data_IF_671614216616
#
_entry.id   IF_671614216616
#
_cell.length_a   1.000
_cell.length_b   1.000
_cell.length_c   1.000
_cell.angle_alpha   90.00
_cell.angle_beta   90.00
_cell.angle_gamma   90.00
#
_symmetry.space_group_name_H-M   'P 1'
#
loop_
_entity.id
_entity.type
_entity.pdbx_description
1 polymer ?
#
# COMPACT_ATOMS: atom_id res chain seq x y z
N UNK A 1 -24.64 1.49 -1.04
CA UNK A 1 -24.24 0.36 -1.03
C UNK A 1 -23.19 0.46 -0.05
N UNK A 2 -22.50 0.01 0.88
CA UNK A 2 -21.69 0.30 1.83
C UNK A 2 -20.90 -0.35 0.98
N UNK A 3 -19.95 -0.63 0.28
CA UNK A 3 -19.23 -1.64 -0.59
C UNK A 3 -17.81 -1.73 0.26
N UNK A 4 -17.59 -2.72 1.41
CA UNK A 4 -16.65 -2.58 2.15
C UNK A 4 -15.12 -3.04 1.14
N UNK A 5 -13.98 -2.40 0.45
CA UNK A 5 -12.97 -2.89 -0.11
C UNK A 5 -12.05 -3.86 0.82
N UNK A 6 -11.67 -5.02 0.22
CA UNK A 6 -11.39 -6.24 0.92
C UNK A 6 -9.87 -6.32 0.02
N UNK A 7 -9.04 -6.73 0.66
CA UNK A 7 -7.82 -7.13 0.15
C UNK A 7 -7.68 -8.67 0.54
N UNK A 8 -7.23 -9.61 0.09
CA UNK A 8 -6.89 -10.58 0.41
C UNK A 8 -5.87 -11.54 -0.42
N UNK A 9 -4.82 -12.12 0.86
CA UNK A 9 -3.56 -12.47 0.35
C UNK A 9 -3.65 -13.89 0.88
N UNK A 10 -2.69 -15.39 0.82
CA UNK A 10 -2.58 -16.34 1.35
C UNK A 10 -2.97 -16.86 2.74
N UNK A 11 -1.81 -15.40 3.54
CA UNK A 11 -2.15 -15.09 5.14
C UNK A 11 -3.57 -14.60 5.59
N UNK A 12 -4.31 -13.87 5.13
CA UNK A 12 -4.99 -13.08 5.53
C UNK A 12 -6.12 -11.81 4.69
N UNK A 13 -6.84 -11.11 5.53
CA UNK A 13 -8.36 -10.81 4.15
C UNK A 13 -8.21 -9.75 5.50
N UNK A 14 -7.72 -7.94 4.47
CA UNK A 14 -7.83 -6.87 5.15
C UNK A 14 -9.20 -6.17 4.54
N UNK A 15 -10.31 -5.68 5.40
CA UNK A 15 -11.12 -4.57 5.13
C UNK A 15 -10.63 -2.94 5.82
N UNK A 16 -11.00 -1.91 4.45
CA UNK A 16 -10.80 -0.59 4.79
C UNK A 16 -11.68 0.29 4.41
N UNK A 17 -11.29 1.27 4.89
CA UNK A 17 -12.71 2.33 5.32
C UNK A 17 -11.86 3.51 5.10
N UNK A 18 -10.99 4.37 4.37
CA UNK A 18 -11.04 5.79 4.41
C UNK A 18 -9.64 5.58 4.93
N UNK A 19 -8.75 4.46 4.66
CA UNK A 19 -7.31 3.92 5.72
C UNK A 19 -5.97 4.42 4.80
N UNK A 20 -5.18 5.08 5.13
CA UNK A 20 -3.98 5.13 4.60
C UNK A 20 -3.08 3.93 5.38
N UNK A 21 -2.23 2.99 4.70
CA UNK A 21 -1.84 2.15 5.03
C UNK A 21 -0.86 1.75 4.36
N UNK A 22 0.01 0.73 4.78
CA UNK A 22 1.37 -0.26 4.01
C UNK A 22 0.91 -1.64 4.42
N UNK A 23 1.00 -2.58 3.52
CA UNK A 23 0.40 -3.98 3.05
C UNK A 23 2.03 -4.53 2.39
N UNK A 24 2.54 -5.44 3.45
CA UNK A 24 3.74 -6.16 2.84
C UNK A 24 3.50 -7.59 3.75
N UNK A 25 3.56 -8.53 2.12
CA UNK A 25 3.22 -9.83 2.18
C UNK A 25 4.10 -10.46 0.91
N UNK A 26 4.79 -11.40 2.37
CA UNK A 26 5.67 -12.42 1.82
C UNK A 26 4.81 -14.10 2.69
N UNK A 27 4.93 -15.09 1.58
CA UNK A 27 4.76 -16.60 1.64
C UNK A 27 5.07 -17.31 2.55
N UNK A 28 6.51 -16.86 3.35
CA UNK A 28 7.37 -17.40 4.47
C UNK A 28 7.11 -17.34 5.29
N UNK A 29 7.37 -15.43 5.71
CA UNK A 29 7.32 -14.41 6.83
C UNK A 29 5.83 -14.39 6.69
N UNK A 30 5.00 -13.95 6.20
CA UNK A 30 3.46 -13.32 6.79
C UNK A 30 3.31 -12.00 6.14
N UNK A 31 2.02 -11.95 6.30
CA UNK A 31 1.85 -10.42 5.98
C UNK A 31 1.71 -9.64 7.15
N UNK A 32 2.69 -7.75 6.99
CA UNK A 32 2.86 -7.02 7.66
C UNK A 32 1.64 -5.68 7.35
N UNK A 33 0.96 -5.48 8.38
CA UNK A 33 0.07 -4.12 7.99
C UNK A 33 0.56 -3.07 8.92
N UNK A 34 1.12 -2.09 7.97
CA UNK A 34 0.97 -0.14 9.20
C UNK A 34 0.31 0.37 8.95
N UNK A 35 -0.89 0.99 9.55
CA UNK A 35 -1.85 1.59 9.80
C UNK A 35 -1.58 3.06 9.75
N UNK A 36 -1.38 4.23 8.83
CA UNK A 36 -0.81 5.58 8.85
C UNK A 36 -2.37 6.33 8.99
N UNK A 37 -3.63 5.91 8.81
CA UNK A 37 -4.09 6.72 9.28
C UNK A 37 -5.67 6.03 8.92
N UNK A 38 -6.79 5.89 9.92
CA UNK A 38 -7.77 4.87 9.96
C UNK A 38 -7.89 3.69 10.51
N UNK A 39 -8.08 2.74 10.04
CA UNK A 39 -8.33 1.54 10.67
C UNK A 39 -8.87 0.92 9.28
N UNK A 40 -8.07 -0.45 9.81
CA UNK A 40 -8.23 -1.86 8.85
C UNK A 40 -8.63 -2.89 9.60
N UNK A 41 -9.29 -3.83 9.39
CA UNK A 41 -9.84 -5.12 10.08
C UNK A 41 -9.17 -5.86 9.17
N UNK A 42 -8.35 -6.89 9.73
CA UNK A 42 -7.20 -7.88 9.97
C UNK A 42 -7.81 -8.91 10.27
N UNK A 43 -8.26 -9.96 9.31
CA UNK A 43 -8.01 -11.52 9.57
C UNK A 43 -7.52 -12.61 9.09
N UNK A 44 -6.88 -13.67 10.41
CA UNK A 44 -6.13 -14.33 9.52
C UNK A 44 -6.56 -15.66 8.92
N UNK A 45 -5.98 -16.20 7.80
CA UNK A 45 -6.84 -16.62 6.79
C UNK A 45 -7.05 -18.38 7.30
N UNK A 46 -5.78 -18.70 8.02
CA UNK A 46 -5.92 -19.98 8.83
C UNK A 46 -6.73 -20.25 10.26
N UNK A 47 -6.72 -19.29 10.87
CA UNK A 47 -7.47 -19.34 12.46
C UNK A 47 -8.88 -19.07 12.24
N UNK A 48 -8.83 -17.82 11.43
CA UNK A 48 -10.06 -16.85 11.54
C UNK A 48 -9.83 -15.78 12.24
N UNK A 49 -8.85 -16.07 12.95
CA UNK A 49 -8.37 -14.79 14.08
C UNK A 49 -8.32 -13.23 13.52
N UNK A 50 -9.50 -12.20 14.52
CA UNK A 50 -9.12 -10.63 13.65
C UNK A 50 -8.77 -9.85 14.65
N UNK A 51 -7.99 -8.91 13.78
CA UNK A 51 -7.67 -7.72 15.01
C UNK A 51 -8.39 -6.16 14.27
N UNK A 52 -8.43 -5.37 15.05
CA UNK A 52 -8.57 -3.90 13.91
C UNK A 52 -7.33 -3.11 14.32
N UNK A 53 -6.35 -3.17 13.62
CA UNK A 53 -5.38 -1.97 13.48
C UNK A 53 -5.83 -0.79 13.02
N UNK A 54 -5.68 0.39 14.08
CA UNK A 54 -5.68 1.52 14.35
C UNK A 54 -4.86 2.21 13.83
N UNK A 55 -4.50 3.62 13.31
CA UNK A 55 -3.76 4.45 12.99
C UNK A 55 -2.59 4.28 14.18
N UNK A 56 -1.41 4.32 13.75
CA UNK A 56 -0.03 4.50 14.24
C UNK A 56 -0.04 2.77 14.94
N UNK A 57 -0.65 2.27 14.73
CA UNK A 57 -0.71 0.36 15.11
C UNK A 57 -0.25 -0.03 13.71
N UNK A 58 0.51 -1.35 14.06
CA UNK A 58 1.07 -2.18 12.88
C UNK A 58 0.51 -3.36 13.30
N UNK A 59 0.11 -4.30 12.71
CA UNK A 59 0.00 -5.84 12.98
C UNK A 59 0.80 -6.99 11.84
N UNK A 60 1.48 -7.81 12.57
CA UNK A 60 1.93 -8.95 11.68
C UNK A 60 1.15 -10.41 11.70
N UNK A 61 0.52 -10.87 10.66
CA UNK A 61 0.12 -12.07 10.59
C UNK A 61 0.55 -12.74 10.05
N UNK A 62 1.02 -13.96 10.72
CA UNK A 62 1.92 -15.35 10.19
C UNK A 62 1.32 -16.27 9.71
N UNK A 63 1.72 -17.12 8.66
CA UNK A 63 1.36 -18.24 8.30
C UNK A 63 0.46 -19.67 9.43
N UNK A 64 0.87 -19.13 10.64
CA UNK A 64 0.61 -20.40 12.09
C UNK A 64 -0.65 -20.21 12.30
N UNK A 65 -0.82 -18.69 12.14
CA UNK A 65 -2.50 -18.45 12.53
C UNK A 65 -2.41 -17.15 13.63
N UNK A 66 -0.79 -16.71 14.13
CA UNK A 66 -0.65 -16.04 14.65
C UNK A 66 -0.77 -14.27 14.47
N UNK A 67 -1.80 -13.52 15.02
CA UNK A 67 -1.66 -12.11 15.02
C UNK A 67 -0.98 -11.50 16.01
N UNK A 68 -0.26 -10.82 15.58
CA UNK A 68 0.99 -9.78 16.42
C UNK A 68 0.60 -8.29 16.14
N UNK A 69 -0.06 -7.24 17.11
CA UNK A 69 -0.67 -5.69 17.09
C UNK A 69 0.77 -5.25 17.90
N UNK A 70 0.99 -4.52 17.48
CA UNK A 70 2.19 -3.53 18.41
C UNK A 70 2.08 -2.39 17.50
N UNK A 71 3.21 -0.93 18.74
CA UNK A 71 2.74 0.06 18.02
C UNK A 71 3.47 0.24 16.53
N UNK A 72 3.62 0.66 15.35
CA UNK A 72 4.22 1.06 14.40
C UNK A 72 5.27 2.16 15.12
N UNK A 73 6.48 1.05 14.23
CA UNK A 73 7.76 1.79 14.49
C UNK A 73 8.18 2.94 12.90
N UNK A 74 8.12 4.17 13.48
CA UNK A 74 8.19 5.16 11.93
C UNK A 74 9.21 4.77 11.58
N UNK A 75 10.71 4.54 11.67
CA UNK A 75 11.65 3.99 10.56
C UNK A 75 10.99 2.72 9.88
N UNK A 76 10.33 1.82 10.34
CA UNK A 76 9.66 0.68 9.33
C UNK A 76 8.69 0.89 8.08
N UNK A 77 7.59 2.66 8.46
CA UNK A 77 7.10 2.82 7.12
C UNK A 77 8.31 2.88 5.86
N UNK A 78 7.47 2.46 4.85
CA UNK A 78 7.93 2.20 3.71
C UNK A 78 8.18 3.85 3.25
N UNK A 79 9.54 4.17 2.34
CA UNK A 79 8.84 5.44 1.40
C UNK A 79 8.44 5.63 0.62
N UNK A 80 7.19 6.32 0.23
CA UNK A 80 6.44 6.63 -0.97
C UNK A 80 7.08 6.88 -2.23
N UNK A 81 6.45 5.48 -3.12
CA UNK A 81 7.17 5.84 -4.62
C UNK A 81 6.65 7.17 -5.37
N UNK A 82 5.68 7.52 -4.76
CA UNK A 82 5.37 8.92 -5.52
C UNK A 82 5.85 10.31 -4.79
N UNK A 83 7.28 10.14 -3.76
CA UNK A 83 7.58 11.27 -2.93
C UNK A 83 8.95 11.66 -3.90
N UNK A 84 9.32 10.46 -4.53
CA UNK A 84 10.58 10.14 -5.39
C UNK A 84 10.36 11.25 -6.53
N UNK A 85 8.94 12.07 -7.17
CA UNK A 85 8.95 13.14 -7.74
C UNK A 85 9.61 14.31 -7.58
N UNK A 86 11.21 14.21 -7.03
CA UNK A 86 11.64 15.31 -6.69
C UNK A 86 12.84 15.44 -7.96
N UNK A 87 11.85 15.33 -9.68
CA UNK A 87 12.10 16.04 -10.55
C UNK A 87 11.99 17.72 -10.94
N UNK A 88 12.82 18.08 -11.88
CA UNK A 88 12.05 19.31 -12.87
C UNK A 88 10.71 18.88 -12.94
N UNK A 89 9.70 20.13 -12.52
CA UNK A 89 8.55 19.67 -13.18
C UNK A 89 8.38 19.77 -14.82
N UNK A 90 7.94 18.28 -15.57
CA UNK A 90 7.92 18.32 -17.31
C UNK A 90 6.95 18.04 -17.56
N UNK A 91 6.94 19.13 -18.90
CA UNK A 91 5.46 18.88 -19.69
C UNK A 91 6.30 18.19 -20.74
N UNK A 92 5.38 16.55 -20.97
CA UNK A 92 6.02 16.10 -21.88
C UNK A 92 4.62 16.19 -23.26
N UNK A 93 5.19 16.72 -24.18
CA UNK A 93 4.69 17.00 -26.07
C UNK A 93 4.87 16.27 -26.61
N UNK A 94 4.01 14.33 -27.10
CA UNK A 94 4.07 14.07 -28.06
C UNK A 94 3.40 14.45 -29.56
N UNK A 95 4.32 14.64 -30.50
CA UNK A 95 3.88 15.50 -31.95
C UNK A 95 4.49 14.02 -32.81
N UNK A 96 3.01 13.66 -33.50
CA UNK A 96 3.20 12.74 -34.42
C UNK A 96 3.40 13.37 -35.87
N UNK A 97 4.29 12.62 -36.15
CA UNK A 97 4.60 13.58 -37.78
C UNK A 97 3.88 12.97 -38.92
N UNK A 98 3.25 12.87 -40.51
CA UNK A 98 2.68 13.07 -41.22
C UNK A 98 3.45 11.60 -41.64
N UNK A 99 4.31 10.93 -41.31
CA UNK A 99 4.21 9.49 -41.39
C UNK A 99 4.70 8.46 -40.25
N UNK A 100 3.57 8.83 -39.03
CA UNK A 100 3.96 8.33 -37.66
C UNK A 100 4.60 8.44 -37.36
N UNK A 101 5.99 8.97 -37.51
CA UNK A 101 7.11 9.44 -36.53
C UNK A 101 7.09 10.75 -35.61
N UNK A 102 7.22 9.63 -34.26
CA UNK A 102 6.56 10.34 -33.05
C UNK A 102 7.81 11.08 -32.57
N UNK A 103 7.48 12.59 -32.27
CA UNK A 103 8.91 12.97 -31.18
C UNK A 103 8.04 13.69 -30.43
N UNK A 104 9.09 13.50 -28.85
CA UNK A 104 8.80 14.23 -27.48
C UNK A 104 9.63 15.59 -27.40
N UNK A 105 8.59 16.13 -26.81
CA UNK A 105 8.97 17.77 -26.48
C UNK A 105 9.30 17.51 -25.46
N UNK A 106 10.49 17.77 -24.39
CA UNK A 106 9.95 17.62 -22.55
C UNK A 106 10.21 19.19 -22.52
N UNK A 107 9.66 19.88 -21.60
CA UNK A 107 9.74 20.95 -21.40
C UNK A 107 9.77 21.08 -19.55
N UNK A 108 11.24 21.37 -19.14
CA UNK A 108 11.02 21.38 -17.64
C UNK A 108 11.02 22.66 -16.72
N UNK A 109 10.18 22.71 -15.86
CA UNK A 109 9.71 24.16 -15.33
C UNK A 109 10.15 23.66 -13.85
N UNK A 110 10.31 25.06 -12.95
CA UNK A 110 10.38 25.15 -11.60
C UNK A 110 9.26 25.66 -11.00
#
# INVERSE_FOLDING_TARGET
QNTDFVIQTPTSVASVKGTDFWLLTDPVTGDQIICVEGTVGLVNSETGEDVDVTEGMSCISIPDGTLELSETDPSSIPDDPSDEQEGPSQIRIYLEGPNGEQKVMVIEYQ
#
